data_IF_949482248665
#
_entry.id   IF_949482248665
#
_cell.length_a   1.000
_cell.length_b   1.000
_cell.length_c   1.000
_cell.angle_alpha   90.00
_cell.angle_beta   90.00
_cell.angle_gamma   90.00
#
_symmetry.space_group_name_H-M   'P 1'
#
loop_
_entity.id
_entity.type
_entity.pdbx_description
1 polymer ?
#
# COMPACT_ATOMS: atom_id res chain seq x y z
N UNK A 1 -18.68 -3.24 -15.89
CA UNK A 1 -19.10 -4.44 -17.06
C UNK A 1 -18.19 -5.75 -17.21
N UNK A 2 -17.12 -6.01 -16.88
CA UNK A 2 -16.35 -6.96 -16.23
C UNK A 2 -16.99 -7.65 -15.28
N UNK A 3 -17.37 -6.91 -14.11
CA UNK A 3 -17.62 -7.15 -12.59
C UNK A 3 -19.65 -7.96 -12.89
N UNK A 4 -19.86 -7.18 -13.87
CA UNK A 4 -21.06 -7.54 -13.98
C UNK A 4 -21.07 -9.27 -14.66
N UNK A 5 -20.21 -9.16 -15.59
CA UNK A 5 -20.23 -10.85 -16.22
C UNK A 5 -19.95 -11.70 -14.94
N UNK A 6 -18.77 -12.12 -14.60
CA UNK A 6 -18.35 -12.45 -13.97
C UNK A 6 -19.37 -13.05 -12.64
N UNK A 7 -20.34 -11.99 -11.82
CA UNK A 7 -21.19 -12.07 -11.25
C UNK A 7 -22.26 -12.81 -11.54
N UNK A 8 -22.51 -13.02 -12.89
CA UNK A 8 -23.90 -13.50 -13.15
C UNK A 8 -23.62 -14.69 -14.12
N UNK A 9 -22.14 -14.92 -14.86
CA UNK A 9 -21.77 -16.27 -15.43
C UNK A 9 -20.74 -17.09 -14.47
N UNK A 10 -21.09 -18.19 -13.70
CA UNK A 10 -20.11 -18.90 -13.40
C UNK A 10 -19.07 -19.51 -14.03
N UNK A 11 -19.63 -20.26 -14.93
CA UNK A 11 -18.87 -20.86 -16.07
C UNK A 11 -17.58 -19.97 -16.54
N UNK A 12 -17.89 -18.90 -16.80
CA UNK A 12 -17.15 -17.59 -17.43
C UNK A 12 -15.94 -17.33 -15.77
N UNK A 13 -16.40 -17.04 -15.24
CA UNK A 13 -15.89 -16.96 -13.56
C UNK A 13 -14.61 -18.16 -13.43
N UNK A 14 -15.51 -19.37 -13.38
CA UNK A 14 -14.52 -20.35 -12.97
C UNK A 14 -13.16 -20.57 -14.63
N UNK A 15 -13.99 -20.59 -15.71
CA UNK A 15 -12.53 -20.01 -16.21
C UNK A 15 -11.55 -19.23 -16.15
N UNK A 16 -11.70 -18.46 -15.94
CA UNK A 16 -10.92 -17.35 -15.72
C UNK A 16 -10.23 -17.35 -14.32
N UNK A 17 -10.84 -18.39 -13.24
CA UNK A 17 -9.89 -18.48 -11.72
C UNK A 17 -9.06 -19.95 -12.33
N UNK A 18 -9.77 -20.24 -13.14
CA UNK A 18 -8.47 -21.86 -13.55
C UNK A 18 -7.90 -20.73 -14.18
N UNK A 19 -7.74 -19.93 -15.59
CA UNK A 19 -6.04 -19.17 -15.91
C UNK A 19 -5.86 -18.33 -15.40
N UNK A 20 -6.15 -17.54 -13.59
CA UNK A 20 -5.43 -16.59 -13.22
C UNK A 20 -5.46 -17.26 -11.99
N UNK A 21 -3.92 -18.14 -11.56
CA UNK A 21 -3.41 -18.93 -10.26
C UNK A 21 -3.21 -17.95 -9.41
N UNK A 22 -2.68 -16.73 -9.55
CA UNK A 22 -1.92 -15.88 -8.85
C UNK A 22 -2.16 -14.07 -9.46
N UNK A 23 -2.88 -13.70 -8.64
CA UNK A 23 -3.15 -12.17 -8.77
C UNK A 23 -2.48 -11.01 -8.20
N UNK A 24 -1.62 -10.34 -8.98
CA UNK A 24 -1.23 -9.42 -8.32
C UNK A 24 -1.88 -7.91 -8.47
N UNK A 25 -1.67 -6.99 -7.89
CA UNK A 25 -2.44 -6.16 -8.33
C UNK A 25 -1.73 -4.93 -7.32
N UNK A 26 -1.55 -3.84 -8.34
CA UNK A 26 -0.32 -2.74 -7.86
C UNK A 26 -1.87 -1.38 -7.33
N UNK A 27 -1.49 -0.23 -6.52
CA UNK A 27 -2.03 0.95 -6.30
C UNK A 27 -3.38 0.53 -6.00
N UNK A 28 -3.15 -0.47 -4.84
CA UNK A 28 -4.74 -0.77 -3.95
C UNK A 28 -5.15 0.21 -3.56
N UNK A 29 -4.70 1.14 -2.99
CA UNK A 29 -5.47 2.27 -2.85
C UNK A 29 -6.21 3.53 -3.16
N UNK A 30 -6.11 3.20 -4.42
CA UNK A 30 -6.75 4.36 -5.59
C UNK A 30 -8.38 3.04 -5.83
N UNK A 31 -8.31 2.39 -5.72
CA UNK A 31 -9.17 0.92 -5.95
C UNK A 31 -10.95 1.62 -5.89
N UNK A 32 -11.64 1.67 -6.37
CA UNK A 32 -13.02 1.68 -6.51
C UNK A 32 -13.69 -0.05 -6.17
N UNK A 33 -15.09 0.39 -5.08
CA UNK A 33 -15.76 -0.93 -5.31
C UNK A 33 -16.12 -1.61 -5.95
N UNK A 34 -16.11 -1.26 -7.27
CA UNK A 34 -16.38 -2.09 -8.72
C UNK A 34 -14.74 -2.92 -9.20
N UNK A 35 -13.76 -2.46 -8.47
CA UNK A 35 -12.56 -3.28 -8.91
C UNK A 35 -12.20 -3.85 -7.82
N UNK A 36 -12.62 -3.62 -6.91
CA UNK A 36 -12.52 -4.32 -5.61
C UNK A 36 -13.78 -5.27 -5.46
N UNK A 37 -14.84 -5.62 -6.10
CA UNK A 37 -15.86 -6.86 -6.34
C UNK A 37 -15.12 -7.80 -7.49
N UNK A 38 -14.41 -7.20 -8.30
CA UNK A 38 -13.92 -7.55 -9.32
C UNK A 38 -12.74 -8.46 -8.72
N UNK A 39 -11.37 -7.62 -8.43
CA UNK A 39 -10.11 -8.75 -7.41
C UNK A 39 -11.36 -10.08 -6.55
N UNK A 40 -12.48 -9.74 -6.13
CA UNK A 40 -12.89 -10.45 -4.96
C UNK A 40 -13.28 -11.73 -5.85
N UNK A 41 -13.83 -11.31 -7.09
CA UNK A 41 -15.32 -12.89 -8.09
C UNK A 41 -13.29 -13.35 -8.42
N UNK A 42 -12.52 -12.92 -9.24
CA UNK A 42 -11.41 -13.51 -9.76
C UNK A 42 -10.51 -14.10 -8.96
N UNK A 43 -10.25 -13.74 -7.45
CA UNK A 43 -9.18 -14.99 -6.62
C UNK A 43 -10.24 -15.95 -6.27
N UNK A 44 -11.34 -15.60 -5.93
CA UNK A 44 -12.48 -16.92 -5.39
C UNK A 44 -12.03 -17.23 -4.00
N UNK A 45 -12.47 -18.73 -3.68
CA UNK A 45 -12.42 -19.29 -2.26
C UNK A 45 -10.42 -19.71 -2.23
N UNK A 46 -9.79 -19.44 -3.12
CA UNK A 46 -8.39 -19.53 -3.72
C UNK A 46 -7.43 -18.63 -2.79
N UNK A 47 -7.97 -17.09 -2.52
CA UNK A 47 -7.33 -16.44 -1.90
C UNK A 47 -6.04 -16.05 -2.30
N UNK A 48 -5.61 -16.71 -3.71
CA UNK A 48 -4.32 -17.06 -4.23
C UNK A 48 -3.61 -15.18 -4.59
N UNK A 49 -3.37 -14.00 -3.74
CA UNK A 49 -3.28 -12.99 -4.42
C UNK A 49 -2.42 -12.09 -3.91
N UNK A 50 -1.51 -11.13 -4.47
CA UNK A 50 -0.65 -10.06 -3.43
C UNK A 50 -1.17 -9.28 -4.40
N UNK A 51 -1.57 -7.81 -3.46
CA UNK A 51 -1.96 -6.52 -3.14
C UNK A 51 -0.64 -5.89 -3.03
N UNK A 52 -0.41 -5.14 -3.49
CA UNK A 52 0.60 -3.47 -2.95
C UNK A 52 0.01 -2.09 -2.63
N UNK A 53 -0.27 -1.13 -1.99
CA UNK A 53 -0.61 -0.09 -1.30
C UNK A 53 -0.11 0.82 -0.64
N UNK A 54 -0.06 2.20 -1.02
CA UNK A 54 -0.01 2.85 0.63
C UNK A 54 -1.06 3.97 0.52
N UNK A 55 -1.88 3.76 2.02
CA UNK A 55 -2.51 4.11 2.89
C UNK A 55 -1.91 5.83 2.76
N UNK A 56 -1.15 6.19 2.77
CA UNK A 56 -0.50 7.68 2.92
C UNK A 56 -0.41 8.57 1.53
N UNK A 57 -0.52 7.88 0.68
CA UNK A 57 -0.48 7.99 -0.74
C UNK A 57 -1.81 8.08 -1.60
N UNK A 58 -3.04 7.77 -0.70
CA UNK A 58 -4.17 7.79 -1.69
C UNK A 58 -5.20 9.26 -1.74
N UNK A 59 -4.68 10.42 -2.76
CA UNK A 59 -4.99 11.37 -3.43
C UNK A 59 -6.03 11.26 -4.20
N UNK A 60 -6.54 10.25 -4.24
CA UNK A 60 -7.72 10.01 -5.36
C UNK A 60 -9.22 10.09 -4.45
N UNK A 61 -9.15 10.31 -3.26
CA UNK A 61 -10.86 10.24 -2.27
C UNK A 61 -11.68 10.57 -3.24
N UNK A 62 -11.15 11.88 -3.96
CA UNK A 62 -12.38 12.64 -5.10
C UNK A 62 -13.31 12.35 -5.81
N UNK A 63 -12.30 10.74 -6.81
CA UNK A 63 -12.57 9.90 -7.76
C UNK A 63 -13.85 8.98 -6.85
N UNK A 64 -13.46 8.78 -5.41
CA UNK A 64 -14.17 7.39 -5.27
C UNK A 64 -13.48 6.64 -4.71
N UNK A 65 -12.27 6.67 -4.65
CA UNK A 65 -11.23 5.76 -4.46
C UNK A 65 -11.46 5.58 -2.86
N UNK A 66 -11.22 4.38 -2.05
CA UNK A 66 -11.69 4.53 -0.60
C UNK A 66 -10.36 3.60 -0.15
N UNK A 67 -9.42 4.51 1.14
CA UNK A 67 -8.70 3.74 1.57
C UNK A 67 -8.84 2.67 2.50
N UNK A 68 -9.91 2.40 2.47
CA UNK A 68 -11.02 1.40 3.35
C UNK A 68 -11.07 0.37 2.91
N UNK A 69 -10.80 0.07 1.62
CA UNK A 69 -10.34 -1.11 0.66
C UNK A 69 -9.34 -1.88 0.89
N UNK A 70 -7.95 -1.03 1.70
CA UNK A 70 -6.98 -1.89 2.07
C UNK A 70 -7.47 -2.49 3.48
N UNK A 71 -8.32 -1.50 4.50
CA UNK A 71 -8.91 -2.52 5.79
C UNK A 71 -9.79 -3.57 5.27
N UNK A 72 -11.35 -3.79 4.64
CA UNK A 72 -11.57 -4.14 4.16
C UNK A 72 -11.47 -5.70 3.66
N UNK A 73 -10.34 -5.52 2.96
CA UNK A 73 -9.27 -6.85 2.31
C UNK A 73 -8.84 -7.43 3.40
N UNK A 74 -8.35 -7.13 4.68
CA UNK A 74 -7.43 -7.43 5.64
C UNK A 74 -8.52 -7.92 6.52
N UNK A 75 -10.16 -7.52 6.45
CA UNK A 75 -11.25 -8.83 7.07
C UNK A 75 -11.81 -9.43 6.70
N UNK A 76 -11.89 -9.21 5.03
CA UNK A 76 -12.46 -10.32 3.84
C UNK A 76 -11.66 -11.54 3.91
N UNK A 77 -10.00 -11.10 3.78
CA UNK A 77 -9.39 -12.05 3.77
C UNK A 77 -8.73 -12.30 4.76
N UNK A 78 -8.46 -13.02 6.53
CA UNK A 78 -7.99 -12.69 7.48
C UNK A 78 -6.49 -13.52 7.50
N UNK A 79 -6.04 -14.53 6.31
CA UNK A 79 -5.36 -15.41 6.77
C UNK A 79 -4.09 -14.55 5.60
N UNK A 80 -4.60 -13.29 4.98
CA UNK A 80 -3.70 -12.18 4.35
C UNK A 80 -2.40 -11.74 5.51
N UNK A 81 -0.98 -12.11 5.13
CA UNK A 81 0.03 -12.00 5.73
C UNK A 81 0.58 -9.83 5.06
N UNK A 82 0.24 -9.37 6.18
CA UNK A 82 0.27 -7.97 6.05
C UNK A 82 2.21 -7.58 6.26
N UNK A 83 2.85 -7.43 5.11
CA UNK A 83 4.06 -7.00 5.21
C UNK A 83 4.20 -5.40 4.82
N UNK A 84 4.97 -4.44 5.64
CA UNK A 84 4.94 -3.09 5.70
C UNK A 84 6.59 -3.09 5.19
N UNK A 85 7.18 -2.59 4.32
CA UNK A 85 8.15 -1.88 3.44
C UNK A 85 8.25 -0.46 3.89
N UNK A 86 9.37 -0.48 4.74
CA UNK A 86 9.55 0.80 5.55
C UNK A 86 11.20 1.62 5.28
N UNK A 87 11.92 0.54 4.34
CA UNK A 87 13.04 0.91 3.61
C UNK A 87 12.71 1.95 2.66
N UNK A 88 12.92 2.99 2.37
CA UNK A 88 12.98 3.93 0.88
C UNK A 88 14.08 3.62 0.36
N UNK A 89 14.05 3.77 -0.64
CA UNK A 89 15.24 3.73 -2.10
C UNK A 89 15.23 4.52 -2.74
N UNK A 90 14.24 5.85 -2.99
CA UNK A 90 14.52 7.12 -3.62
C UNK A 90 14.77 7.92 -3.39
N UNK A 91 14.20 8.43 -1.88
CA UNK A 91 14.85 9.63 -1.56
C UNK A 91 15.73 9.68 0.14
N UNK A 92 16.45 10.78 -0.07
CA UNK A 92 17.40 10.88 0.92
C UNK A 92 16.37 11.34 2.44
N UNK A 93 17.38 10.71 3.67
CA UNK A 93 17.22 10.76 4.99
C UNK A 93 16.44 12.24 5.35
N UNK A 94 17.19 13.51 4.71
CA UNK A 94 16.15 14.57 4.96
C UNK A 94 15.22 14.48 4.56
N UNK A 95 14.61 14.04 3.37
CA UNK A 95 13.31 14.46 2.43
C UNK A 95 12.30 13.48 3.07
N UNK A 96 12.98 12.34 3.46
CA UNK A 96 11.64 11.16 4.38
C UNK A 96 11.69 11.73 5.56
N UNK A 97 12.64 12.56 6.52
CA UNK A 97 12.40 13.07 7.84
C UNK A 97 11.00 14.50 7.61
N UNK A 98 11.57 15.04 6.68
CA UNK A 98 10.06 15.97 6.32
C UNK A 98 9.12 15.64 6.06
N UNK A 99 8.88 13.99 5.21
CA UNK A 99 8.02 12.91 4.75
C UNK A 99 6.71 13.25 5.93
N UNK A 100 8.13 12.47 6.78
CA UNK A 100 7.35 11.54 7.77
C UNK A 100 6.71 12.61 8.89
N UNK A 101 7.64 13.92 9.24
CA UNK A 101 6.87 14.94 10.27
C UNK A 101 5.20 15.50 9.55
N UNK A 102 6.04 15.51 8.50
CA UNK A 102 4.17 15.83 7.72
C UNK A 102 2.67 14.93 7.84
N UNK A 103 3.11 13.81 7.75
CA UNK A 103 2.67 12.63 7.46
C UNK A 103 1.68 12.05 9.16
N UNK A 104 2.44 12.63 9.91
CA UNK A 104 2.38 11.90 11.20
C UNK A 104 1.30 12.76 12.07
N UNK A 105 0.73 13.57 11.25
CA UNK A 105 -0.41 14.54 11.78
C UNK A 105 -1.64 14.32 11.23
N UNK A 106 -1.60 13.06 10.57
CA UNK A 106 -2.88 12.45 9.52
C UNK A 106 -3.70 11.31 10.60
N UNK A 107 -4.68 10.78 10.52
CA UNK A 107 -4.99 9.27 11.23
C UNK A 107 -4.03 8.24 10.22
N UNK A 108 -4.04 7.53 11.00
CA UNK A 108 -3.20 6.05 10.31
C UNK A 108 -3.78 4.83 10.12
N UNK A 109 -3.85 4.40 9.49
CA UNK A 109 -4.85 2.97 9.23
C UNK A 109 -3.07 1.49 9.63
N UNK A 110 -2.15 1.88 9.15
CA UNK A 110 -1.18 0.80 9.18
C UNK A 110 -0.04 2.49 9.80
N UNK A 111 0.55 1.50 11.41
CA UNK A 111 1.98 2.62 11.49
C UNK A 111 2.69 2.24 10.47
N UNK A 112 3.77 3.15 9.63
CA UNK A 112 4.31 2.77 9.36
C UNK A 112 5.67 3.86 9.62
N UNK A 113 6.92 3.73 9.50
CA UNK A 113 7.79 4.94 9.59
C UNK A 113 9.23 4.75 8.33
N UNK A 114 9.21 5.46 7.26
CA UNK A 114 10.01 5.19 6.68
C UNK A 114 11.71 5.77 6.77
N UNK A 115 12.53 4.82 6.37
CA UNK A 115 14.21 5.32 6.75
C UNK A 115 14.56 5.04 5.53
N UNK A 116 15.60 5.65 5.26
CA UNK A 116 16.90 5.44 4.28
C UNK A 116 18.51 5.38 4.56
N UNK A 117 18.96 4.29 3.60
CA UNK A 117 20.66 4.50 4.05
C UNK A 117 21.47 4.98 2.17
N UNK A 118 20.31 6.09 1.93
CA UNK A 118 20.95 6.43 1.05
C UNK A 118 22.32 7.55 1.10
N UNK A 119 23.18 7.25 1.46
CA UNK A 119 24.43 8.33 1.68
C UNK A 119 24.22 9.84 1.31
N UNK A 120 23.73 10.56 1.91
CA UNK A 120 23.88 12.04 1.73
C UNK A 120 25.18 12.57 1.34
N UNK A 121 25.64 12.45 0.24
CA UNK A 121 26.91 13.57 -0.24
C UNK A 121 26.34 14.82 -0.04
N UNK A 122 25.90 15.46 1.41
CA UNK A 122 26.59 16.46 2.10
C UNK A 122 27.62 16.48 2.66
N UNK A 123 28.68 17.18 2.91
CA UNK A 123 29.70 17.89 3.86
C UNK A 123 29.25 17.83 5.34
N UNK A 124 30.73 17.02 5.93
CA UNK A 124 30.48 17.04 7.23
C UNK A 124 30.22 18.82 7.39
N UNK A 125 28.63 18.72 8.12
CA UNK A 125 28.65 19.98 9.53
C UNK A 125 29.06 18.80 10.49
N UNK A 126 30.62 19.24 10.89
CA UNK A 126 30.92 18.81 11.74
C UNK A 126 30.42 20.02 12.91
N UNK A 127 28.98 19.01 13.75
CA UNK A 127 28.64 19.91 15.11
C UNK A 127 30.11 19.72 15.68
N UNK A 128 31.04 20.86 15.73
CA UNK A 128 32.04 20.79 17.00
C UNK A 128 31.24 21.50 18.11
N UNK A 129 31.17 20.34 19.32
CA UNK A 129 30.38 20.57 20.84
C UNK A 129 31.54 20.75 21.59
N UNK A 130 32.26 22.33 21.81
CA UNK A 130 33.25 22.53 22.28
C UNK A 130 32.27 22.42 23.64
N UNK A 131 32.26 21.74 24.62
CA UNK A 131 32.15 22.05 26.07
C UNK A 131 33.57 21.93 26.74
N UNK A 132 33.16 23.41 27.45
CA UNK A 132 34.04 23.99 28.44
C UNK A 132 34.12 23.05 30.17
N UNK A 133 35.06 22.34 29.89
CA UNK A 133 35.21 21.92 31.30
C UNK A 133 35.21 22.93 32.99
N UNK A 134 34.34 23.24 33.96
CA UNK A 134 35.08 24.24 34.72
C UNK A 134 35.64 22.87 35.87
#
# INVERSE_FOLDING_TARGET
MPTLLLQRNEEVRERWQNKIRYLLVDEYQDTNTSQYELVKLLVGSRARFTVVGDDDQSIYSWRGARPQNLVLLSQDFPALKVIKLEQNYRSSGRILKAANILIANNPHVFEKRLFSELVTHHGKFCDVRVTAQS
#
